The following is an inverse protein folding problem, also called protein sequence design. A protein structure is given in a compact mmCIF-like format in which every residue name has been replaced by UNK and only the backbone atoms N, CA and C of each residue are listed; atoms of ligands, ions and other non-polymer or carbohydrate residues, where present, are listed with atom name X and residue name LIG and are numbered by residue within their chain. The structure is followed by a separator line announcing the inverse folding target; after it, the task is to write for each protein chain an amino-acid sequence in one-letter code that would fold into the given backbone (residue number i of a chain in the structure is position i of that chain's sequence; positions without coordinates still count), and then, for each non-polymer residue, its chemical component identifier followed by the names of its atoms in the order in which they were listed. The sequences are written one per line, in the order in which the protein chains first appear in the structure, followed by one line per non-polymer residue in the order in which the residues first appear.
data_IF_204693095112
#
_entry.id   IF_204693095112
#
_cell.length_a   1.000
_cell.length_b   1.000
_cell.length_c   1.000
_cell.angle_alpha   90.00
_cell.angle_beta   90.00
_cell.angle_gamma   90.00
#
_symmetry.space_group_name_H-M   'P 1'
#
loop_
_entity.id
_entity.type
_entity.pdbx_description
1 polymer ?
#
# COMPACT_ATOMS: atom_id res chain seq x y z
N UNK A 1 -20.73 -5.51 13.93
CA UNK A 1 -19.18 -5.11 13.99
C UNK A 1 -18.69 -5.46 12.72
N UNK A 2 -18.88 -6.55 11.78
CA UNK A 2 -18.03 -6.96 10.45
C UNK A 2 -18.32 -5.77 9.59
N UNK A 3 -19.23 -4.89 9.19
CA UNK A 3 -18.81 -3.76 8.60
C UNK A 3 -17.65 -2.56 9.03
N UNK A 4 -17.72 -2.11 10.74
CA UNK A 4 -17.41 -1.30 11.13
C UNK A 4 -15.98 -1.86 11.32
N UNK A 5 -15.44 -3.43 11.75
CA UNK A 5 -14.24 -3.88 11.29
C UNK A 5 -13.83 -3.45 9.86
N UNK A 6 -14.05 -3.68 9.07
CA UNK A 6 -14.25 -3.85 7.89
C UNK A 6 -13.59 -2.32 6.80
N UNK A 7 -14.28 -1.10 7.38
CA UNK A 7 -14.25 0.40 7.31
C UNK A 7 -12.85 0.41 8.03
N UNK A 8 -12.84 0.13 9.49
CA UNK A 8 -11.64 0.57 10.28
C UNK A 8 -10.55 -0.10 9.27
N UNK A 9 -10.45 -1.12 9.33
CA UNK A 9 -9.58 -1.89 8.40
C UNK A 9 -8.74 -1.09 7.05
N UNK A 10 -9.73 -0.95 6.40
CA UNK A 10 -9.12 0.41 5.14
C UNK A 10 -8.98 1.34 5.24
N UNK A 11 -9.82 2.37 6.31
CA UNK A 11 -9.00 3.69 6.69
C UNK A 11 -7.58 3.55 7.67
N UNK A 12 -7.77 2.65 7.77
CA UNK A 12 -6.26 2.32 8.87
C UNK A 12 -5.22 2.43 7.32
N UNK A 13 -5.27 1.47 6.80
CA UNK A 13 -4.31 1.04 5.50
C UNK A 13 -3.90 2.64 4.73
N UNK A 14 -5.84 3.12 4.61
CA UNK A 14 -5.46 4.28 3.66
C UNK A 14 -5.00 5.45 4.73
N UNK A 15 -4.51 5.50 5.30
CA UNK A 15 -4.35 6.34 6.68
C UNK A 15 -3.03 6.50 7.04
N UNK A 16 -2.41 5.12 6.46
CA UNK A 16 -0.96 4.85 6.25
C UNK A 16 -0.75 5.18 5.18
N UNK A 17 -0.75 5.25 4.01
CA UNK A 17 -0.49 5.54 2.94
C UNK A 17 -0.67 7.03 2.72
N UNK A 18 -1.73 7.53 3.02
CA UNK A 18 -1.77 9.02 3.02
C UNK A 18 -0.35 9.85 3.47
N UNK A 19 -0.41 9.72 4.85
CA UNK A 19 0.42 9.74 6.20
C UNK A 19 2.00 9.88 5.21
N UNK A 20 2.56 8.51 4.84
CA UNK A 20 3.37 8.73 4.13
C UNK A 20 3.56 9.21 3.11
N UNK A 21 2.39 9.34 2.12
CA UNK A 21 2.18 10.51 0.90
C UNK A 21 2.52 12.44 1.68
N UNK A 22 1.28 12.17 2.92
CA UNK A 22 1.91 13.49 3.56
C UNK A 22 3.29 14.18 3.97
N UNK A 23 4.03 13.01 4.54
CA UNK A 23 5.63 13.05 4.91
C UNK A 23 6.65 13.78 3.83
N UNK A 24 6.72 12.67 2.63
CA UNK A 24 7.33 12.31 1.49
C UNK A 24 7.25 13.71 0.80
N UNK A 25 6.03 14.54 0.58
CA UNK A 25 5.27 15.30 -0.26
C UNK A 25 6.26 16.83 -0.09
N UNK A 26 6.66 17.59 0.85
CA UNK A 26 7.48 18.11 1.38
C UNK A 26 9.13 18.11 0.68
N UNK A 27 9.69 16.85 1.28
CA UNK A 27 10.76 16.84 0.84
C UNK A 27 11.21 16.40 -0.77
N UNK A 28 10.27 16.23 -1.38
CA UNK A 28 10.30 16.12 -2.66
C UNK A 28 9.90 17.21 -3.58
N UNK A 29 9.05 18.16 -2.39
CA UNK A 29 8.44 19.36 -3.08
C UNK A 29 10.63 20.49 -3.01
N UNK A 30 10.98 20.34 -1.91
CA UNK A 30 12.57 20.75 -1.45
C UNK A 30 13.43 20.83 -2.44
N UNK A 31 13.46 19.19 -3.44
CA UNK A 31 14.31 19.23 -4.10
C UNK A 31 14.68 20.31 -5.33
N UNK A 32 12.82 20.71 -5.66
CA UNK A 32 12.97 22.17 -6.62
C UNK A 32 13.64 23.15 -6.40
N UNK A 33 13.63 23.75 -4.49
CA UNK A 33 14.04 24.63 -4.37
C UNK A 33 15.88 24.68 -4.49
N UNK A 34 16.63 23.68 -5.16
CA UNK A 34 17.97 23.23 -5.55
C UNK A 34 17.48 23.34 -7.12
N UNK A 35 19.13 23.74 -7.35
CA UNK A 35 19.46 23.93 -8.77
C UNK A 35 19.35 22.87 -9.41
N UNK A 36 18.67 22.70 -10.27
CA UNK A 36 18.29 20.97 -11.39
C UNK A 36 19.44 21.27 -12.56
N UNK A 37 20.30 20.40 -12.65
CA UNK A 37 21.13 19.81 -13.91
C UNK A 37 20.45 19.54 -14.92
N UNK A 38 20.27 19.21 -16.22
CA UNK A 38 19.62 18.66 -17.45
C UNK A 38 19.28 17.14 -16.82
N UNK A 39 20.77 16.99 -15.67
CA UNK A 39 20.41 15.03 -15.67
C UNK A 39 19.57 14.74 -14.36
N UNK A 40 19.31 16.02 -13.45
CA UNK A 40 18.46 15.56 -12.64
C UNK A 40 16.91 15.61 -13.02
N UNK A 41 16.87 16.75 -13.85
CA UNK A 41 15.35 15.87 -15.16
C UNK A 41 15.37 14.86 -15.48
N UNK A 42 16.42 14.30 -16.07
CA UNK A 42 16.20 13.11 -17.00
C UNK A 42 16.11 12.24 -15.47
N UNK A 43 16.69 12.21 -14.59
CA UNK A 43 16.70 11.08 -13.78
C UNK A 43 14.87 11.32 -12.83
N UNK A 44 15.17 12.59 -12.61
CA UNK A 44 13.57 12.23 -12.23
C UNK A 44 12.22 12.28 -13.21
N UNK A 45 11.61 12.16 -14.56
CA UNK A 45 11.43 11.16 -15.10
C UNK A 45 11.41 9.79 -14.94
N UNK A 46 12.51 9.27 -15.50
CA UNK A 46 13.06 7.75 -15.01
C UNK A 46 12.21 7.06 -13.75
N UNK A 47 12.82 8.04 -12.74
CA UNK A 47 12.20 7.73 -11.25
C UNK A 47 10.40 7.48 -11.38
N UNK A 48 10.03 8.87 -11.77
CA UNK A 48 8.56 9.11 -12.04
C UNK A 48 7.63 7.50 -12.62
N UNK A 49 8.41 7.73 -14.01
CA UNK A 49 7.87 6.90 -14.37
C UNK A 49 8.06 5.24 -14.14
N UNK A 50 9.13 4.96 -13.54
CA UNK A 50 9.77 3.78 -13.37
C UNK A 50 8.97 3.33 -11.42
N UNK A 51 8.54 4.51 -10.89
CA UNK A 51 7.73 3.81 -10.12
C UNK A 51 6.16 3.79 -10.12
N UNK A 52 5.63 5.14 -10.77
CA UNK A 52 4.53 4.94 -11.48
C UNK A 52 3.93 2.93 -11.96
N UNK A 53 5.29 2.22 -12.41
CA UNK A 53 4.42 0.97 -13.09
C UNK A 53 5.31 0.10 -11.90
N UNK A 54 6.23 0.52 -11.66
CA UNK A 54 6.16 -0.74 -10.54
C UNK A 54 5.69 -0.82 -9.36
N UNK A 55 6.04 0.01 -8.60
CA UNK A 55 5.02 0.72 -7.37
C UNK A 55 3.65 0.98 -7.25
N UNK A 56 2.95 1.78 -8.17
CA UNK A 56 1.97 2.03 -8.65
C UNK A 56 1.14 1.13 -9.41
N UNK A 57 1.42 0.51 -10.55
CA UNK A 57 0.68 -0.61 -11.26
C UNK A 57 0.81 -1.90 -10.97
N UNK A 58 1.94 -2.48 -10.96
CA UNK A 58 2.40 -3.79 -10.19
C UNK A 58 2.25 -3.77 -8.91
N UNK A 59 2.66 -3.12 -8.16
CA UNK A 59 2.91 -3.07 -6.64
C UNK A 59 1.25 -2.90 -6.31
N UNK A 60 0.90 -1.71 -6.54
CA UNK A 60 -0.83 -1.55 -5.56
C UNK A 60 -1.58 -1.92 -6.59
N UNK A 61 -1.68 -1.68 -7.89
CA UNK A 61 -2.84 -1.89 -8.71
C UNK A 61 -3.46 -3.28 -8.71
N UNK A 62 -2.54 -3.99 -9.24
CA UNK A 62 -2.02 -5.69 -9.72
C UNK A 62 -2.03 -6.28 -8.24
N UNK A 63 -1.49 -6.18 -7.16
CA UNK A 63 -1.16 -6.70 -6.16
C UNK A 63 -1.90 -6.65 -5.03
N UNK A 64 -1.17 -5.28 -3.96
CA UNK A 64 -1.73 -4.68 -2.71
C UNK A 64 -3.12 -4.46 -2.82
N UNK A 65 -4.17 -3.47 -3.22
CA UNK A 65 -5.40 -3.09 -3.31
C UNK A 65 -6.06 -3.89 -3.35
N UNK A 66 -6.42 -4.76 -4.74
CA UNK A 66 -7.40 -5.81 -4.19
C UNK A 66 -7.24 -6.87 -3.18
N UNK A 67 -6.40 -7.57 -2.70
CA UNK A 67 -6.22 -8.16 -1.55
C UNK A 67 -6.61 -7.39 -0.21
N UNK A 68 -6.11 -6.21 -0.13
CA UNK A 68 -6.43 -5.20 1.09
C UNK A 68 -8.18 -5.16 0.83
N UNK A 69 -8.94 -4.85 -0.24
CA UNK A 69 -9.96 -4.82 -0.12
C UNK A 69 -11.06 -6.11 -0.31
N UNK A 70 -10.71 -7.24 -0.88
CA UNK A 70 -10.64 -9.15 -0.56
C UNK A 70 -10.95 -9.16 1.13
N UNK A 71 -9.69 -8.66 1.71
CA UNK A 71 -9.64 -8.80 3.18
C UNK A 71 -10.59 -8.33 3.97
N UNK A 72 -10.64 -6.84 3.65
CA UNK A 72 -11.72 -5.77 4.36
C UNK A 72 -13.25 -6.52 4.13
N UNK A 73 -13.33 -7.36 2.81
CA UNK A 73 -14.78 -7.97 2.61
C UNK A 73 -15.09 -9.06 3.46
N UNK A 74 -13.66 -9.69 3.02
CA UNK A 74 -14.19 -11.29 4.32
C UNK A 74 -14.15 -10.69 6.19
N UNK A 75 -13.83 -9.81 6.44
CA UNK A 75 -13.94 -9.39 8.08
C UNK A 75 -15.67 -9.06 7.93
N UNK A 76 -15.83 -8.22 6.72
CA UNK A 76 -17.99 -7.64 6.67
C UNK A 76 -18.52 -8.93 6.89
N UNK A 77 -18.11 -10.38 6.04
CA UNK A 77 -18.75 -11.35 5.92
C UNK A 77 -18.52 -12.47 7.23
N UNK A 78 -17.32 -12.20 7.75
CA UNK A 78 -17.05 -13.31 9.29
C UNK A 78 -16.49 -12.05 9.98
N UNK A 79 -17.32 -11.76 10.74
CA UNK A 79 -16.77 -11.16 11.54
C UNK A 79 -16.38 -12.05 13.45
N UNK A 80 -14.65 -11.16 13.14
CA UNK A 80 -14.30 -11.92 14.70
C UNK A 80 -13.76 -10.50 15.09
N UNK A 81 -13.56 -10.46 16.60
CA UNK A 81 -13.41 -9.93 17.59
C UNK A 81 -11.78 -9.16 17.07
N UNK A 82 -10.62 -10.03 16.78
CA UNK A 82 -9.90 -9.96 16.31
C UNK A 82 -9.66 -9.61 15.33
N UNK A 83 -10.47 -9.74 14.01
CA UNK A 83 -9.86 -9.38 13.17
C UNK A 83 -10.47 -8.11 13.01
N UNK A 84 -11.93 -7.66 13.50
CA UNK A 84 -12.28 -6.03 13.95
C UNK A 84 -10.85 -5.17 14.42
N UNK A 85 -10.44 -5.37 15.45
CA UNK A 85 -9.82 -4.35 16.05
C UNK A 85 -8.37 -4.59 15.20
N UNK A 86 -7.82 -5.45 15.00
CA UNK A 86 -6.74 -5.47 14.31
C UNK A 86 -6.85 -5.37 12.77
N UNK A 87 -8.22 -4.63 12.56
CA UNK A 87 -8.35 -4.52 10.99
C UNK A 87 -7.32 -4.06 9.96
N UNK A 88 -6.69 -3.11 10.25
CA UNK A 88 -5.60 -2.32 9.16
C UNK A 88 -4.65 -3.84 9.39
N UNK A 89 -3.97 -3.96 10.25
CA UNK A 89 -2.87 -5.00 9.78
C UNK A 89 -3.59 -6.73 9.37
N UNK A 90 -4.75 -6.55 9.49
CA UNK A 90 -5.33 -8.22 8.96
C UNK A 90 -5.43 -7.67 7.25
N UNK A 91 -6.20 -6.33 6.78
CA UNK A 91 -6.04 -6.20 5.43
C UNK A 91 -4.52 -6.59 4.90
N UNK A 92 -3.60 -5.47 5.17
CA UNK A 92 -2.19 -5.81 4.93
C UNK A 92 -1.38 -6.74 4.87
N UNK A 93 -1.81 -8.58 5.53
CA UNK A 93 -1.88 -9.77 5.47
C UNK A 93 -0.74 -10.21 6.17
N UNK A 94 -0.37 -9.34 7.48
CA UNK A 94 0.41 -9.89 8.62
C UNK A 94 -0.22 -10.95 9.45
N UNK A 95 -1.20 -11.11 9.71
CA UNK A 95 -1.77 -12.37 10.37
C UNK A 95 -3.26 -12.84 9.80
N UNK A 96 -3.45 -14.09 10.14
CA UNK A 96 -3.95 -14.85 9.55
C UNK A 96 -4.27 -14.63 7.94
N UNK A 97 -3.48 -15.33 7.30
CA UNK A 97 -3.56 -15.05 6.14
C UNK A 97 -2.10 -16.33 5.91
N UNK A 98 -2.48 -16.81 4.64
CA UNK A 98 -1.47 -18.08 3.85
C UNK A 98 -0.13 -17.76 4.39
N UNK A 99 0.91 -18.85 4.58
CA UNK A 99 2.80 -18.84 4.97
C UNK A 99 3.46 -17.96 3.84
N UNK A 100 2.66 -17.61 2.41
CA UNK A 100 3.34 -17.44 1.01
C UNK A 100 2.83 -15.69 1.56
N UNK A 101 1.42 -15.18 1.77
CA UNK A 101 1.42 -13.66 2.15
C UNK A 101 2.03 -13.30 3.35
N UNK A 102 2.19 -13.88 4.35
CA UNK A 102 2.85 -13.04 5.53
C UNK A 102 4.14 -13.33 5.32
N UNK A 103 5.26 -14.20 4.29
CA UNK A 103 6.15 -13.97 3.93
C UNK A 103 6.69 -12.72 3.11
N UNK A 104 5.44 -12.63 2.17
CA UNK A 104 5.68 -11.29 1.25
C UNK A 104 5.32 -10.23 2.14
N UNK A 105 4.31 -10.22 2.95
CA UNK A 105 4.03 -9.16 3.31
C UNK A 105 5.14 -8.56 4.32
N UNK A 106 5.97 -8.97 5.31
CA UNK A 106 6.78 -9.42 6.19
C UNK A 106 8.00 -8.68 5.11
N UNK A 107 8.36 -9.18 4.32
CA UNK A 107 9.85 -9.16 3.34
C UNK A 107 9.09 -7.60 2.74
N UNK A 108 8.79 -7.30 2.23
CA UNK A 108 8.41 -5.89 1.66
C UNK A 108 8.19 -4.89 2.27
N UNK A 109 7.59 -4.92 4.09
CA UNK A 109 7.62 -4.09 4.83
C UNK A 109 9.38 -4.31 5.26
N UNK A 110 9.86 -4.93 5.53
CA UNK A 110 11.53 -4.54 5.90
C UNK A 110 12.17 -3.91 4.24
N UNK A 111 11.79 -4.20 3.14
CA UNK A 111 12.22 -3.83 2.26
C UNK A 111 12.01 -2.38 2.03
N UNK A 112 10.62 -1.76 2.54
CA UNK A 112 10.49 -0.11 2.70
C UNK A 112 11.20 0.53 3.90
N UNK A 113 11.54 -0.44 4.90
CA UNK A 113 12.20 0.07 5.87
C UNK A 113 13.99 0.46 5.89
N UNK A 114 14.60 -0.79 4.90
CA UNK A 114 15.76 -0.16 4.56
C UNK A 114 15.52 0.76 3.40
N UNK A 115 15.18 0.61 2.78
CA UNK A 115 15.02 1.82 1.48
C UNK A 115 14.49 3.51 2.15
N UNK A 116 13.77 3.03 3.24
CA UNK A 116 13.90 4.62 3.58
C UNK A 116 14.96 5.29 3.97
N UNK A 117 15.97 3.81 5.37
CA UNK A 117 17.16 4.17 5.51
C UNK A 117 17.95 4.85 4.36
N UNK A 118 18.30 4.09 3.65
CA UNK A 118 19.05 4.40 2.61
C UNK A 118 19.37 5.49 1.94
N UNK A 119 17.52 6.31 1.79
CA UNK A 119 17.02 7.29 0.68
C UNK A 119 17.58 8.39 1.65
N UNK A 120 17.85 7.75 3.35
CA UNK A 120 18.18 9.13 4.19
C UNK A 120 19.86 9.74 4.30
N UNK A 121 20.23 8.74 3.46
CA UNK A 121 21.60 9.33 3.54
C UNK A 121 21.69 10.42 2.11
N UNK A 122 21.07 10.11 1.24
CA UNK A 122 21.22 10.77 -0.31
C UNK A 122 20.79 12.66 0.17
N UNK A 123 21.66 13.28 -0.45
CA UNK A 123 21.76 14.92 -0.26
C UNK A 123 20.67 15.14 -1.52
N UNK A 124 20.13 16.55 -0.96
CA UNK A 124 19.09 16.90 -1.95
C UNK A 124 20.20 17.45 -3.07
N UNK A 125 19.81 17.43 -4.35
CA UNK A 125 18.15 16.89 -4.58
C UNK A 125 18.12 15.69 -4.92
N UNK A 126 18.78 14.94 -5.15
CA UNK A 126 18.77 13.20 -5.42
C UNK A 126 17.71 12.71 -4.38
N UNK A 127 17.71 13.24 -3.12
CA UNK A 127 16.59 11.97 -1.93
C UNK A 127 15.32 12.86 -2.24
N UNK A 128 15.14 14.08 -2.86
CA UNK A 128 13.49 14.51 -3.20
C UNK A 128 13.10 13.78 -4.62
N UNK A 129 14.14 13.99 -5.61
CA UNK A 129 13.46 13.01 -6.96
C UNK A 129 13.04 11.71 -6.63
N UNK A 130 14.01 10.91 -5.38
CA UNK A 130 13.19 9.68 -5.56
C UNK A 130 11.90 9.39 -4.11
N UNK A 131 12.06 10.92 -3.82
CA UNK A 131 10.65 11.21 -2.60
C UNK A 131 9.70 11.07 -3.59
N UNK A 132 9.88 11.73 -4.53
CA UNK A 132 8.90 12.33 -5.64
C UNK A 132 7.89 11.44 -6.30
N UNK A 133 9.12 10.17 -6.81
CA UNK A 133 8.61 8.93 -7.52
C UNK A 133 7.96 8.02 -6.66
N UNK A 134 8.59 7.96 -5.04
CA UNK A 134 7.22 7.02 -4.08
C UNK A 134 5.95 8.01 -4.04
N UNK A 135 5.52 9.31 -3.37
CA UNK A 135 4.82 10.08 -3.72
C UNK A 135 3.80 9.64 -4.48
N UNK A 136 4.50 9.58 -5.88
CA UNK A 136 3.79 8.92 -7.33
C UNK A 136 2.97 7.60 -7.15
N UNK A 137 3.68 6.67 -7.17
CA UNK A 137 3.44 5.28 -6.82
C UNK A 137 2.40 4.89 -5.27
N UNK A 138 2.70 5.62 -4.09
CA UNK A 138 1.68 5.77 -3.11
C UNK A 138 0.86 6.62 -3.24
N UNK A 139 0.59 8.17 -4.22
CA UNK A 139 -0.98 8.31 -4.68
C UNK A 139 -1.87 7.53 -5.54
N UNK A 140 -1.15 6.49 -6.69
CA UNK A 140 -1.62 6.07 -7.68
C UNK A 140 -2.40 4.17 -6.39
N UNK A 141 -1.52 3.95 -5.96
CA UNK A 141 -1.89 2.71 -4.79
C UNK A 141 -3.24 3.06 -4.01
N UNK A 142 -3.03 4.76 -3.29
CA UNK A 142 -4.36 5.14 -2.63
C UNK A 142 -5.70 5.00 -3.49
N UNK A 143 -5.28 5.55 -5.00
CA UNK A 143 -6.62 6.02 -5.62
C UNK A 143 -7.18 4.61 -5.90
N UNK A 144 -5.99 3.40 -6.46
CA UNK A 144 -6.19 1.79 -6.35
C UNK A 144 -7.35 1.57 -5.34
N UNK A 145 -6.72 1.74 -4.09
CA UNK A 145 -7.63 1.14 -2.97
C UNK A 145 -8.95 1.47 -2.98
N UNK A 146 -9.17 2.83 -3.12
CA UNK A 146 -10.42 3.55 -3.39
C UNK A 146 -11.25 2.64 -3.94
N UNK A 147 -10.63 2.72 -5.46
CA UNK A 147 -11.41 2.14 -6.32
C UNK A 147 -11.93 0.39 -6.11
N UNK A 148 -11.33 -0.29 -5.61
CA UNK A 148 -11.31 -1.73 -5.43
C UNK A 148 -12.04 -1.98 -4.02
N UNK A 149 -12.17 -1.04 -3.45
CA UNK A 149 -12.60 -1.36 -1.99
C UNK A 149 -14.18 -1.11 -2.87
N UNK A 150 -14.29 -0.22 -3.08
CA UNK A 150 -15.68 0.42 -3.88
C UNK A 150 -16.34 -0.83 -4.32
N UNK A 151 -15.40 -1.15 -5.14
CA UNK A 151 -15.85 -2.77 -6.10
C UNK A 151 -16.09 -3.55 -5.16
N UNK A 152 -15.23 -4.17 -3.91
CA UNK A 152 -15.86 -5.13 -3.30
C UNK A 152 -16.46 -4.91 -2.91
N UNK A 153 -17.08 -3.74 -2.07
CA UNK A 153 -18.72 -3.65 -1.42
C UNK A 153 -20.04 -3.15 -2.47
N UNK A 154 -20.03 -2.87 -3.61
CA UNK A 154 -20.85 -2.86 -4.59
C UNK A 154 -21.41 -4.26 -5.47
N UNK A 155 -20.24 -4.76 -5.89
CA UNK A 155 -20.18 -5.92 -6.59
C UNK A 155 -21.07 -7.10 -5.78
N UNK A 156 -21.60 -8.12 -6.62
CA UNK A 156 -22.57 -9.08 -6.16
C UNK A 156 -21.19 -10.04 -5.53
N UNK A 157 -20.61 -10.20 -6.73
CA UNK A 157 -19.11 -11.32 -7.02
C UNK A 157 -17.96 -10.66 -7.10
N UNK A 158 -16.64 -10.20 -5.71
CA UNK A 158 -15.51 -9.67 -5.72
C UNK A 158 -14.72 -10.88 -6.19
N UNK A 159 -14.15 -10.71 -7.20
CA UNK A 159 -12.70 -11.54 -8.43
C UNK A 159 -11.89 -11.77 -7.60
N UNK A 160 -11.66 -11.30 -6.43
CA UNK A 160 -9.85 -11.45 -5.64
C UNK A 160 -10.07 -12.50 -4.50
N UNK A 161 -9.23 -13.06 -4.45
CA UNK A 161 -9.40 -13.92 -2.67
C UNK A 161 -8.34 -12.92 -1.21
N UNK A 162 -9.27 -13.57 -0.78
CA UNK A 162 -8.52 -12.73 0.59
C UNK A 162 -7.55 -13.44 1.12
N UNK A 163 -7.05 -14.43 0.81
CA UNK A 163 -5.67 -15.52 0.74
C UNK A 163 -5.98 -15.94 2.52
N UNK A 164 -7.20 -15.98 2.94
CA UNK A 164 -7.03 -16.59 4.38
C UNK A 164 -7.15 -18.08 4.12
N UNK A 165 -6.16 -19.21 5.48
CA UNK A 165 -6.38 -20.08 5.58
C UNK A 165 -7.21 -20.70 5.55
N UNK A 166 -7.22 -21.97 4.42
CA UNK A 166 -8.45 -22.80 5.15
C UNK A 166 -9.13 -23.25 6.38
N UNK A 167 -9.78 -22.74 6.52
CA UNK A 167 -10.86 -23.64 8.31
C UNK A 167 -10.52 -25.24 7.92
N UNK A 168 -9.72 -25.90 8.32
CA UNK A 168 -10.18 -27.00 8.16
C UNK A 168 -11.42 -27.33 9.03
N UNK A 169 -12.87 -27.40 8.48
CA UNK A 169 -13.62 -27.86 8.97
C UNK A 169 -14.21 -28.83 9.52
N UNK A 170 -13.30 -29.53 10.28
CA UNK A 170 -13.50 -31.09 10.93
C UNK A 170 -14.45 -30.99 11.72
N UNK A 171 -15.68 -31.91 10.60
CA UNK A 171 -16.81 -32.16 11.16
C UNK A 171 -16.97 -33.05 12.31
#
# INVERSE_FOLDING_TARGET
MGILGAIWGLTGVSLLLGSAIYRLTPLAIDAFSHNFSWYHWAFLFIVLFFMAYAEGYRGFQKGFSPRVAARALYIKNNPRLLHALLGPFFCMGFFHATRRRKITSISVTFGIIILIILVRFLAQPWRGIIDAGVVVGLGWGLVSLIIFSYQAFTQKKFRYSPEVPEENTTK
#
